data_IF_293091244394
#
_entry.id   IF_293091244394
#
_cell.length_a   1.000
_cell.length_b   1.000
_cell.length_c   1.000
_cell.angle_alpha   90.00
_cell.angle_beta   90.00
_cell.angle_gamma   90.00
#
_symmetry.space_group_name_H-M   'P 1'
#
loop_
_entity.id
_entity.type
_entity.pdbx_description
1 polymer ?
#
# COMPACT_ATOMS: atom_id res chain seq x y z
N UNK A 1 -13.87 5.41 -17.68
CA UNK A 1 -15.21 4.50 -17.47
C UNK A 1 -16.10 4.37 -16.60
N UNK A 2 -15.98 4.16 -14.79
CA UNK A 2 -16.56 4.53 -13.92
C UNK A 2 -17.64 5.68 -13.61
N UNK A 3 -16.57 6.90 -13.86
CA UNK A 3 -17.42 7.94 -13.47
C UNK A 3 -18.72 8.34 -14.43
N UNK A 4 -18.70 7.55 -15.76
CA UNK A 4 -19.93 7.58 -17.18
C UNK A 4 -21.13 6.79 -16.72
N UNK A 5 -21.05 5.74 -15.88
CA UNK A 5 -22.09 4.96 -15.69
C UNK A 5 -22.78 5.44 -14.43
N UNK A 6 -21.93 5.95 -13.13
CA UNK A 6 -22.87 6.86 -12.42
C UNK A 6 -23.53 7.73 -12.39
N UNK A 7 -23.44 8.48 -13.78
CA UNK A 7 -24.11 9.64 -14.08
C UNK A 7 -25.14 8.89 -15.20
N UNK A 8 -24.96 8.15 -15.51
CA UNK A 8 -26.27 7.57 -16.19
C UNK A 8 -27.26 7.02 -15.57
N UNK A 9 -26.67 6.61 -14.33
CA UNK A 9 -28.10 5.80 -13.53
C UNK A 9 -27.98 4.60 -13.67
N UNK A 10 -26.95 4.01 -14.33
CA UNK A 10 -26.22 2.02 -14.97
C UNK A 10 -25.70 1.51 -13.51
N UNK A 11 -25.16 2.56 -12.62
CA UNK A 11 -25.17 1.90 -11.61
C UNK A 11 -25.71 2.68 -9.96
N UNK A 12 -26.31 1.68 -8.93
CA UNK A 12 -26.35 2.07 -8.08
C UNK A 12 -25.88 1.17 -6.96
N UNK A 13 -25.90 1.83 -5.76
CA UNK A 13 -25.01 1.40 -4.52
C UNK A 13 -25.65 1.25 -3.15
N UNK A 14 -26.03 0.84 -2.67
CA UNK A 14 -27.30 0.49 -0.94
C UNK A 14 -26.51 -0.02 0.10
N UNK A 15 -26.98 0.42 0.81
CA UNK A 15 -26.49 -0.07 2.12
C UNK A 15 -27.38 -1.49 2.75
N UNK A 16 -26.83 -2.54 2.74
CA UNK A 16 -27.33 -3.84 3.11
C UNK A 16 -27.85 -3.31 5.19
N UNK A 17 -29.20 -3.27 5.00
CA UNK A 17 -29.87 -3.57 6.98
C UNK A 17 -31.52 -4.50 6.63
N UNK A 18 -30.99 -5.28 7.55
CA UNK A 18 -30.31 -5.70 8.53
C UNK A 18 -29.11 -6.24 7.91
N UNK A 19 -28.02 -5.90 8.99
CA UNK A 19 -26.16 -6.56 8.52
C UNK A 19 -25.35 -7.03 9.61
N UNK A 20 -25.74 -8.30 10.25
CA UNK A 20 -24.98 -8.13 11.39
C UNK A 20 -23.63 -8.90 11.15
N UNK A 21 -23.00 -8.89 9.93
CA UNK A 21 -21.89 -9.14 9.38
C UNK A 21 -21.16 -8.19 9.10
N UNK A 22 -19.57 -8.28 10.30
CA UNK A 22 -18.53 -7.14 9.79
C UNK A 22 -18.11 -6.72 8.43
N UNK A 23 -17.76 -7.34 7.44
CA UNK A 23 -17.55 -7.46 5.84
C UNK A 23 -18.71 -8.49 5.07
N UNK A 24 -19.53 -7.48 4.83
CA UNK A 24 -20.93 -7.76 3.61
C UNK A 24 -20.01 -7.43 2.20
N UNK A 25 -20.32 -7.87 1.20
CA UNK A 25 -20.62 -7.18 -0.51
C UNK A 25 -21.02 -7.71 -1.49
N UNK A 26 -22.16 -7.53 -1.97
CA UNK A 26 -23.15 -7.87 -2.96
C UNK A 26 -23.03 -6.99 -4.25
N UNK A 27 -22.20 -7.92 -5.30
CA UNK A 27 -21.62 -7.17 -6.45
C UNK A 27 -22.90 -7.85 -7.55
N UNK A 28 -24.18 -7.25 -8.60
CA UNK A 28 -24.89 -7.59 -9.21
C UNK A 28 -24.54 -6.60 -10.90
N UNK A 29 -24.33 -7.57 -11.74
CA UNK A 29 -24.32 -7.00 -12.89
C UNK A 29 -25.55 -7.46 -14.22
N UNK A 30 -25.84 -6.48 -15.03
CA UNK A 30 -26.62 -6.75 -15.86
C UNK A 30 -25.98 -6.78 -17.16
N UNK A 31 -26.26 -7.44 -18.33
CA UNK A 31 -26.71 -7.67 -19.86
C UNK A 31 -27.55 -7.48 -20.43
N UNK A 32 -28.85 -7.00 -20.58
CA UNK A 32 -30.11 -7.20 -21.15
C UNK A 32 -30.70 -7.41 -20.09
N UNK A 33 -31.95 -7.94 -20.06
CA UNK A 33 -32.87 -9.22 -19.04
C UNK A 33 -31.91 -10.27 -18.12
N UNK A 34 -30.70 -10.41 -18.61
CA UNK A 34 -29.49 -11.16 -17.85
C UNK A 34 -28.67 -10.68 -17.07
N UNK A 35 -28.51 -11.32 -15.54
CA UNK A 35 -27.96 -10.91 -14.88
C UNK A 35 -27.47 -11.67 -13.87
N UNK A 36 -25.99 -11.42 -13.47
CA UNK A 36 -25.55 -12.25 -12.17
C UNK A 36 -25.04 -11.15 -11.07
N UNK A 37 -25.36 -12.15 -9.82
CA UNK A 37 -25.35 -11.44 -8.39
C UNK A 37 -24.15 -12.23 -7.85
N UNK A 38 -23.12 -11.77 -6.93
CA UNK A 38 -22.25 -12.22 -6.22
C UNK A 38 -22.46 -11.59 -4.80
N UNK A 39 -22.18 -12.57 -3.93
CA UNK A 39 -22.24 -12.24 -2.37
C UNK A 39 -20.93 -12.57 -1.93
N UNK A 40 -20.17 -12.11 -1.18
CA UNK A 40 -19.02 -12.58 -0.21
C UNK A 40 -19.63 -11.70 1.54
N UNK A 41 -19.32 -12.92 2.27
CA UNK A 41 -19.48 -12.17 3.78
C UNK A 41 -18.09 -12.96 4.70
N UNK A 42 -18.02 -12.35 5.96
CA UNK A 42 -16.66 -12.30 6.76
C UNK A 42 -15.41 -12.18 6.00
N UNK A 43 -14.94 -12.52 4.97
CA UNK A 43 -13.79 -12.27 4.10
C UNK A 43 -13.34 -11.94 2.82
N UNK A 44 -12.66 -11.33 2.69
CA UNK A 44 -12.32 -10.65 1.17
C UNK A 44 -12.32 -11.69 -0.36
N UNK A 45 -12.72 -12.72 0.15
CA UNK A 45 -12.18 -13.69 -1.00
C UNK A 45 -13.47 -14.88 -0.17
N UNK A 46 -14.10 -14.98 0.52
CA UNK A 46 -15.27 -15.80 1.12
C UNK A 46 -16.39 -15.53 0.49
N UNK A 47 -16.50 -16.08 -0.94
CA UNK A 47 -17.97 -15.97 -1.59
C UNK A 47 -19.28 -17.21 -1.42
N UNK A 48 -19.89 -16.57 -0.65
CA UNK A 48 -21.17 -17.27 0.17
C UNK A 48 -22.25 -17.73 -0.77
N UNK A 49 -22.49 -16.93 -1.99
CA UNK A 49 -23.32 -17.17 -2.70
C UNK A 49 -23.76 -16.59 -4.25
N UNK A 50 -24.01 -17.07 -5.06
CA UNK A 50 -23.78 -16.77 -6.72
C UNK A 50 -25.41 -16.83 -7.22
N UNK A 51 -25.93 -16.17 -7.58
CA UNK A 51 -27.53 -16.27 -8.12
C UNK A 51 -27.00 -15.76 -9.73
N UNK A 52 -28.15 -16.39 -10.53
CA UNK A 52 -28.44 -15.50 -12.03
C UNK A 52 -29.83 -15.13 -11.82
N UNK A 53 -30.27 -15.31 -13.15
CA UNK A 53 -31.50 -15.35 -13.71
C UNK A 53 -32.19 -16.67 -14.09
N UNK A 54 -31.08 -17.32 -13.81
CA UNK A 54 -31.86 -18.98 -13.95
C UNK A 54 -31.61 -19.56 -12.86
N UNK A 55 -31.50 -19.33 -11.53
CA UNK A 55 -31.76 -19.55 -10.35
C UNK A 55 -29.94 -19.28 -9.75
N UNK A 56 -30.09 -19.72 -8.42
CA UNK A 56 -28.91 -19.98 -7.72
C UNK A 56 -27.86 -20.96 -7.83
N UNK A 57 -26.62 -20.51 -8.20
CA UNK A 57 -25.46 -21.31 -8.57
C UNK A 57 -24.74 -22.00 -8.07
N UNK A 58 -24.55 -21.06 -6.54
CA UNK A 58 -23.72 -21.47 -5.75
C UNK A 58 -24.15 -21.09 -4.18
N UNK A 59 -24.52 -21.82 -3.50
CA UNK A 59 -24.78 -21.27 -2.00
C UNK A 59 -23.49 -21.92 -0.88
N UNK A 60 -23.20 -21.72 0.22
CA UNK A 60 -22.24 -22.09 1.05
C UNK A 60 -22.82 -21.22 2.39
N UNK A 61 -22.98 -22.07 3.43
CA UNK A 61 -22.94 -21.15 5.25
C UNK A 61 -22.11 -20.14 5.32
N UNK A 62 -22.12 -19.57 5.68
CA UNK A 62 -20.84 -18.20 6.02
C UNK A 62 -19.85 -18.79 7.25
N UNK A 63 -19.64 -19.92 7.53
CA UNK A 63 -18.46 -20.58 7.94
C UNK A 63 -17.35 -20.90 7.46
N UNK A 64 -16.19 -19.97 7.47
CA UNK A 64 -15.22 -20.32 6.96
C UNK A 64 -14.72 -21.46 7.00
N UNK A 65 -14.28 -21.99 5.92
CA UNK A 65 -13.66 -23.63 6.02
C UNK A 65 -12.65 -23.23 6.62
N UNK A 66 -12.11 -24.03 7.81
CA UNK A 66 -10.81 -24.50 9.02
C UNK A 66 -10.12 -25.05 7.88
N UNK A 67 -9.36 -24.80 6.72
CA UNK A 67 -8.32 -25.03 5.89
C UNK A 67 -6.99 -24.17 5.47
N UNK A 68 -7.18 -22.92 6.40
CA UNK A 68 -6.16 -22.07 5.98
C UNK A 68 -4.36 -22.75 6.16
N UNK A 69 -4.26 -22.52 4.79
CA UNK A 69 -2.75 -22.45 6.00
C UNK A 69 -2.18 -21.67 6.17
N UNK A 70 -1.05 -22.09 7.91
CA UNK A 70 -0.74 -20.91 8.31
C UNK A 70 -0.17 -19.61 7.47
N UNK A 71 -1.44 -18.29 7.39
CA UNK A 71 -0.28 -17.39 6.85
C UNK A 71 0.88 -16.87 7.35
N UNK A 72 1.81 -17.16 6.38
CA UNK A 72 3.00 -16.21 6.79
C UNK A 72 3.02 -14.95 7.64
N UNK A 73 1.95 -14.35 7.70
CA UNK A 73 2.17 -13.40 9.03
C UNK A 73 1.55 -13.52 10.10
N UNK A 74 1.23 -14.41 10.70
CA UNK A 74 1.19 -15.19 12.03
C UNK A 74 2.22 -15.19 12.61
N UNK A 75 3.86 -14.88 11.90
CA UNK A 75 4.94 -14.91 12.41
C UNK A 75 5.14 -13.19 13.53
N UNK A 76 4.22 -12.84 12.43
CA UNK A 76 4.18 -10.92 13.25
C UNK A 76 3.84 -10.83 14.64
N UNK A 77 2.45 -11.70 14.80
CA UNK A 77 1.75 -11.98 16.26
C UNK A 77 2.84 -12.28 17.26
N UNK A 78 3.90 -12.79 17.00
CA UNK A 78 4.83 -12.78 17.73
C UNK A 78 6.13 -12.43 17.51
N UNK A 79 6.81 -11.51 16.65
CA UNK A 79 7.64 -10.67 16.35
C UNK A 79 7.73 -9.27 16.60
N UNK A 80 8.57 -8.88 17.42
CA UNK A 80 8.70 -6.74 17.84
C UNK A 80 9.44 -6.31 16.77
N UNK A 81 9.18 -5.15 16.75
CA UNK A 81 10.23 -4.26 15.72
C UNK A 81 11.62 -4.31 15.90
N UNK A 82 12.29 -5.04 17.52
CA UNK A 82 13.67 -4.86 17.66
C UNK A 82 14.10 -6.27 16.72
N UNK A 83 13.64 -6.94 16.83
CA UNK A 83 13.70 -8.01 16.42
C UNK A 83 13.57 -8.39 14.55
N UNK A 84 12.84 -7.38 14.13
CA UNK A 84 12.46 -7.02 12.66
C UNK A 84 14.08 -6.23 12.35
N UNK A 85 14.40 -4.96 13.36
CA UNK A 85 15.84 -4.08 13.40
C UNK A 85 16.35 -4.73 12.90
N UNK A 86 16.87 -5.99 13.90
CA UNK A 86 17.82 -6.51 14.10
C UNK A 86 17.87 -7.88 12.94
N UNK A 87 16.84 -8.16 12.28
CA UNK A 87 16.95 -9.02 11.19
C UNK A 87 17.31 -8.77 10.10
N UNK A 88 17.19 -7.16 9.99
CA UNK A 88 17.88 -6.45 8.56
C UNK A 88 18.88 -5.97 8.70
N UNK A 89 19.47 -6.01 9.64
CA UNK A 89 20.59 -5.49 9.84
C UNK A 89 21.91 -6.98 9.99
N UNK A 90 21.07 -8.17 9.84
CA UNK A 90 22.43 -9.13 10.34
C UNK A 90 21.52 -10.47 9.31
N UNK A 91 20.69 -10.23 7.94
CA UNK A 91 20.34 -11.04 7.03
C UNK A 91 21.88 -10.62 6.09
N UNK A 92 22.17 -11.82 5.25
CA UNK A 92 22.96 -11.66 3.60
C UNK A 92 22.10 -10.67 3.00
N UNK A 93 22.83 -9.73 2.71
CA UNK A 93 22.13 -8.70 1.13
C UNK A 93 21.85 -10.02 0.53
N UNK A 94 22.46 -10.71 -0.35
CA UNK A 94 21.68 -11.65 -0.97
C UNK A 94 20.38 -12.32 -0.82
N UNK A 95 19.94 -12.61 0.26
CA UNK A 95 18.79 -12.93 0.46
C UNK A 95 17.58 -11.52 0.55
N UNK A 96 17.95 -10.43 0.49
CA UNK A 96 17.10 -9.33 0.48
C UNK A 96 17.32 -8.61 -0.67
N UNK A 97 18.15 -8.77 -1.64
CA UNK A 97 18.28 -7.71 -2.72
C UNK A 97 17.41 -7.46 -3.55
N UNK A 98 16.44 -8.63 -3.56
CA UNK A 98 15.06 -8.79 -3.99
C UNK A 98 14.04 -7.65 -4.13
N UNK A 99 14.39 -6.69 -2.74
CA UNK A 99 13.50 -5.51 -2.62
C UNK A 99 13.90 -4.47 -3.57
N UNK A 100 15.40 -4.27 -3.84
CA UNK A 100 15.42 -3.25 -4.87
C UNK A 100 14.89 -3.26 -5.95
N UNK A 101 13.88 -4.30 -6.31
CA UNK A 101 12.83 -4.16 -7.51
C UNK A 101 11.78 -3.04 -7.12
N UNK A 102 11.32 -3.26 -5.60
CA UNK A 102 10.49 -1.73 -4.87
C UNK A 102 10.71 -0.76 -5.68
N UNK A 103 12.05 -0.36 -5.46
CA UNK A 103 12.80 0.98 -5.68
C UNK A 103 12.38 1.16 -7.37
N UNK A 104 12.93 0.25 -8.32
CA UNK A 104 12.98 0.12 -9.32
C UNK A 104 11.58 0.34 -9.73
N UNK A 105 10.52 -0.31 -9.64
CA UNK A 105 9.39 -0.16 -10.31
C UNK A 105 8.84 1.23 -9.95
N UNK A 106 8.65 1.61 -8.89
CA UNK A 106 8.11 2.76 -7.99
C UNK A 106 8.68 4.50 -8.68
N UNK A 107 10.07 4.00 -8.62
CA UNK A 107 10.72 4.96 -9.38
C UNK A 107 10.29 5.02 -11.04
N UNK A 108 10.20 4.58 -11.68
CA UNK A 108 9.15 4.10 -13.21
C UNK A 108 8.14 5.09 -12.98
N UNK A 109 7.32 4.51 -12.02
CA UNK A 109 6.03 5.72 -11.79
C UNK A 109 6.07 6.41 -11.35
N UNK A 110 7.05 6.93 -10.68
CA UNK A 110 7.36 8.54 -10.05
C UNK A 110 7.45 9.38 -11.40
N UNK A 111 8.59 8.53 -12.34
CA UNK A 111 9.24 9.57 -13.29
C UNK A 111 7.94 9.38 -14.73
N UNK A 112 7.04 8.51 -14.39
CA UNK A 112 5.96 8.71 -15.55
C UNK A 112 4.65 9.38 -15.06
N UNK A 113 4.99 9.71 -13.31
CA UNK A 113 3.76 11.02 -12.66
C UNK A 113 4.33 12.44 -13.12
N UNK A 114 5.36 12.92 -12.87
CA UNK A 114 6.13 13.59 -13.16
C UNK A 114 5.71 14.18 -14.68
N UNK A 115 5.73 13.85 -15.76
CA UNK A 115 5.26 13.75 -16.82
C UNK A 115 3.84 14.85 -17.07
N UNK A 116 3.07 14.73 -15.72
CA UNK A 116 1.68 15.62 -15.71
C UNK A 116 0.88 15.36 -16.46
N UNK A 117 0.63 14.16 -17.19
CA UNK A 117 -0.60 13.19 -17.77
C UNK A 117 -1.66 12.55 -16.88
N UNK A 118 -0.76 12.24 -15.78
CA UNK A 118 -1.47 11.17 -14.55
C UNK A 118 -2.82 11.87 -13.49
N UNK A 119 -3.82 11.62 -13.11
CA UNK A 119 -3.95 11.49 -11.78
C UNK A 119 -4.45 13.08 -11.88
N UNK A 120 -3.97 13.78 -10.52
CA UNK A 120 -4.29 15.24 -9.88
C UNK A 120 -3.00 16.04 -10.28
N UNK A 121 -1.92 15.45 -10.80
CA UNK A 121 -0.91 16.31 -11.12
C UNK A 121 -0.10 17.29 -9.92
N UNK A 122 -0.34 16.21 -8.71
CA UNK A 122 -0.04 16.95 -7.38
C UNK A 122 1.82 16.70 -7.50
N UNK A 123 2.70 16.09 -7.96
CA UNK A 123 3.84 15.78 -7.80
C UNK A 123 4.48 16.64 -8.84
N UNK A 124 3.96 16.89 -10.42
CA UNK A 124 4.25 17.43 -11.62
C UNK A 124 3.54 18.79 -10.81
N UNK A 125 2.75 19.80 -10.21
CA UNK A 125 2.54 20.74 -9.72
C UNK A 125 3.69 21.72 -9.00
N UNK A 126 4.28 20.32 -8.28
CA UNK A 126 5.04 20.79 -6.89
C UNK A 126 6.17 21.09 -7.33
N UNK A 127 6.78 20.05 -8.65
CA UNK A 127 7.77 20.73 -9.01
C UNK A 127 8.14 21.46 -10.15
N UNK A 128 6.54 22.23 -11.06
CA UNK A 128 6.68 23.24 -11.51
C UNK A 128 6.99 24.77 -10.02
N UNK A 129 6.58 24.25 -9.53
CA UNK A 129 6.70 25.52 -8.25
C UNK A 129 8.14 25.64 -7.49
N UNK A 130 8.39 24.61 -7.63
CA UNK A 130 10.11 24.17 -7.01
C UNK A 130 10.70 25.37 -8.11
N UNK A 131 10.80 24.76 -9.71
CA UNK A 131 10.96 25.75 -10.43
C UNK A 131 10.83 27.19 -10.61
N UNK A 132 9.22 27.66 -10.09
CA UNK A 132 9.45 29.31 -10.35
C UNK A 132 9.69 29.75 -8.66
N UNK A 133 10.82 29.07 -7.86
CA UNK A 133 10.89 29.32 -6.82
C UNK A 133 10.14 30.01 -5.83
N UNK A 134 8.63 29.14 -5.88
CA UNK A 134 7.89 29.47 -4.90
C UNK A 134 7.75 28.24 -3.90
N UNK A 135 8.39 27.40 -4.21
CA UNK A 135 8.29 26.34 -3.17
C UNK A 135 10.22 25.80 -3.11
N UNK A 136 10.43 25.49 -1.92
CA UNK A 136 12.02 25.21 -1.47
C UNK A 136 12.65 24.00 -2.66
N UNK A 137 13.78 23.90 -2.86
CA UNK A 137 13.96 22.63 -3.59
C UNK A 137 14.75 21.58 -2.34
N UNK A 138 14.47 21.26 -1.93
CA UNK A 138 14.76 20.39 -0.28
C UNK A 138 14.78 19.02 -0.49
N UNK A 139 14.97 18.24 0.19
CA UNK A 139 14.99 16.94 0.44
C UNK A 139 13.09 16.56 1.08
N UNK A 140 12.74 17.59 2.00
CA UNK A 140 11.29 17.36 2.07
C UNK A 140 10.16 17.55 0.77
N UNK A 141 11.06 18.51 0.40
CA UNK A 141 9.79 18.98 -1.15
C UNK A 141 10.08 17.45 -2.45
N UNK A 142 11.43 17.33 -2.34
CA UNK A 142 12.29 15.78 -2.91
C UNK A 142 11.06 14.45 -2.82
N UNK A 143 10.74 14.14 -1.56
CA UNK A 143 10.14 12.87 -0.93
C UNK A 143 8.86 13.33 -1.80
N UNK A 144 7.34 14.64 -1.13
CA UNK A 144 6.57 14.63 -1.29
C UNK A 144 6.35 14.58 -3.05
N UNK A 145 6.80 15.30 -3.49
CA UNK A 145 7.11 15.38 -5.10
C UNK A 145 6.79 13.83 -6.15
N UNK A 146 8.18 13.20 -5.16
CA UNK A 146 8.31 11.93 -6.06
C UNK A 146 7.71 10.97 -5.82
N UNK A 147 6.74 11.02 -4.32
CA UNK A 147 5.79 10.24 -3.63
C UNK A 147 4.26 10.32 -4.53
N UNK A 148 4.42 11.77 -4.36
CA UNK A 148 2.81 11.99 -4.72
C UNK A 148 2.66 11.66 -6.59
N UNK A 149 3.84 11.95 -7.20
CA UNK A 149 3.53 11.39 -8.92
C UNK A 149 3.55 9.97 -9.10
N UNK A 150 3.73 9.44 -8.14
CA UNK A 150 4.27 7.92 -8.23
C UNK A 150 2.49 7.23 -8.16
N UNK A 151 1.87 7.95 -7.27
CA UNK A 151 0.50 7.54 -6.83
C UNK A 151 -0.44 8.40 -7.49
N UNK A 152 -0.02 9.43 -7.98
CA UNK A 152 -0.79 10.07 -9.85
C UNK A 152 -0.77 8.92 -10.63
N UNK A 153 0.21 8.73 -11.00
CA UNK A 153 0.65 7.40 -11.84
C UNK A 153 -0.41 6.34 -11.95
N UNK A 154 -0.06 5.84 -10.36
CA UNK A 154 -0.93 4.50 -10.64
C UNK A 154 -2.33 4.76 -10.48
N UNK A 155 -2.99 6.24 -9.77
CA UNK A 155 -3.92 6.27 -9.32
C UNK A 155 -4.49 7.05 -10.58
N UNK A 156 -3.90 7.48 -11.72
CA UNK A 156 -4.63 7.60 -13.06
C UNK A 156 -4.87 6.78 -14.14
N UNK A 157 -3.91 5.64 -13.89
CA UNK A 157 -4.20 4.27 -14.76
C UNK A 157 -2.61 4.46 -15.48
N UNK A 158 -1.91 4.43 -14.83
CA UNK A 158 -0.74 4.68 -16.07
C UNK A 158 -0.55 2.73 -16.30
N UNK A 159 -0.27 2.17 -17.27
CA UNK A 159 0.10 0.82 -17.50
C UNK A 159 1.34 0.40 -16.65
N UNK A 160 2.22 1.65 -16.13
CA UNK A 160 3.07 0.48 -15.07
C UNK A 160 3.02 0.21 -13.96
N UNK A 161 3.45 -1.07 -13.29
CA UNK A 161 3.45 -1.69 -12.19
C UNK A 161 3.58 -1.33 -11.14
N UNK A 162 3.06 -1.05 -9.62
CA UNK A 162 3.27 -0.35 -8.65
C UNK A 162 3.53 -1.76 -7.72
N UNK A 163 4.74 -1.88 -7.28
CA UNK A 163 5.27 -2.56 -6.14
C UNK A 163 4.23 -2.18 -4.69
N UNK A 164 3.39 -2.95 -4.41
CA UNK A 164 2.73 -3.19 -3.40
C UNK A 164 2.94 -3.69 -1.68
N UNK A 165 2.88 -2.82 -0.92
CA UNK A 165 2.68 -3.52 0.46
C UNK A 165 1.21 -3.44 1.06
N UNK A 166 1.09 -4.54 1.62
CA UNK A 166 -0.11 -5.53 2.25
C UNK A 166 -1.69 -5.59 1.22
N UNK A 167 -1.34 -5.38 0.00
CA UNK A 167 -1.86 -5.52 -0.90
C UNK A 167 -2.33 -4.35 -1.94
N UNK A 168 -1.86 -3.16 -1.34
CA UNK A 168 -2.10 -2.00 -2.00
C UNK A 168 -0.99 -1.12 -2.54
N UNK A 169 -0.84 -0.97 -3.63
CA UNK A 169 0.06 -0.16 -4.70
C UNK A 169 0.86 1.23 -3.89
N UNK A 170 -0.37 2.07 -3.43
CA UNK A 170 -0.09 3.29 -3.24
C UNK A 170 0.60 2.65 -1.59
N UNK A 171 0.22 1.60 -1.05
CA UNK A 171 0.98 1.69 0.66
C UNK A 171 2.25 1.54 0.10
N UNK A 172 2.72 0.57 -0.98
CA UNK A 172 4.24 -0.27 -1.82
C UNK A 172 4.48 1.25 -2.15
N UNK A 173 4.25 2.29 -2.74
CA UNK A 173 4.07 3.52 -3.15
C UNK A 173 5.19 4.15 -1.92
N UNK A 174 4.38 4.51 -1.05
CA UNK A 174 4.77 5.52 0.40
C UNK A 174 5.77 4.56 1.26
N UNK A 175 5.66 3.45 1.23
CA UNK A 175 6.52 2.93 2.17
C UNK A 175 8.18 2.79 1.40
N UNK A 176 8.11 2.58 0.24
CA UNK A 176 9.44 3.31 -1.08
C UNK A 176 10.21 4.10 -1.48
N UNK A 177 9.19 5.53 -1.84
CA UNK A 177 9.28 6.62 -2.22
C UNK A 177 10.25 7.20 -1.53
N UNK A 178 10.06 7.38 -0.29
CA UNK A 178 10.73 8.30 0.64
C UNK A 178 12.26 7.75 0.62
N UNK A 179 12.09 6.74 1.03
CA UNK A 179 13.30 5.78 1.55
C UNK A 179 14.27 5.94 0.40
N UNK A 180 14.02 5.84 -0.95
CA UNK A 180 14.64 5.94 -1.98
C UNK A 180 14.95 7.30 -2.43
N UNK A 181 14.36 8.48 -2.04
CA UNK A 181 14.75 9.88 -2.03
C UNK A 181 15.91 9.97 -1.31
N UNK A 182 15.65 9.70 0.09
CA UNK A 182 16.73 9.45 1.38
C UNK A 182 18.23 9.02 0.95
N UNK A 183 17.70 7.54 0.56
CA UNK A 183 19.20 7.11 -0.30
C UNK A 183 19.89 7.39 -1.02
N UNK A 184 19.26 8.30 -2.12
CA UNK A 184 19.92 8.96 -3.01
C UNK A 184 20.68 9.97 -2.35
N UNK A 185 19.67 10.76 -1.41
CA UNK A 185 20.62 12.21 -0.83
C UNK A 185 21.64 12.22 -0.58
N UNK A 186 21.70 10.61 0.71
CA UNK A 186 23.15 10.22 1.37
C UNK A 186 24.19 9.42 0.45
N UNK A 187 23.89 9.54 -0.84
CA UNK A 187 24.64 8.39 -1.65
C UNK A 187 24.96 6.95 -1.32
N UNK A 188 23.73 6.29 -0.75
CA UNK A 188 23.78 5.20 -0.27
C UNK A 188 23.98 3.90 -1.55
N UNK A 189 24.66 2.98 -1.02
CA UNK A 189 24.47 1.98 -1.80
C UNK A 189 23.60 0.73 -1.80
N UNK A 190 23.64 0.20 -2.78
CA UNK A 190 22.23 -0.80 -3.07
C UNK A 190 21.66 -1.75 -1.49
N UNK A 191 23.00 -1.91 -0.92
CA UNK A 191 22.68 -2.93 0.12
C UNK A 191 21.92 -1.94 1.56
N UNK A 192 22.76 -0.77 1.64
CA UNK A 192 21.98 0.39 2.75
C UNK A 192 20.82 0.54 1.68
N UNK A 193 20.30 0.47 0.69
CA UNK A 193 19.02 0.88 -0.44
C UNK A 193 18.13 -0.07 0.09
N UNK A 194 18.56 -1.39 0.44
CA UNK A 194 17.86 -2.85 0.41
C UNK A 194 17.50 -2.80 2.02
N UNK A 195 18.70 -2.87 3.24
CA UNK A 195 18.24 -2.83 4.13
C UNK A 195 17.02 -1.84 4.71
N UNK A 196 17.41 -0.72 4.05
CA UNK A 196 16.43 0.57 4.77
C UNK A 196 14.88 -0.01 3.98
N UNK A 197 15.09 -0.81 2.75
CA UNK A 197 13.47 -0.59 2.13
C UNK A 197 13.23 -2.09 3.06
N UNK A 198 13.71 -2.97 3.14
CA UNK A 198 13.20 -3.90 4.03
C UNK A 198 12.93 -3.48 5.38
N UNK A 199 13.26 -2.23 6.28
CA UNK A 199 13.17 -2.13 7.65
C UNK A 199 11.28 -1.34 7.11
N UNK A 200 11.43 -0.53 6.28
CA UNK A 200 10.19 0.36 5.87
C UNK A 200 9.17 -1.20 5.74
N UNK A 201 9.53 -1.75 4.36
CA UNK A 201 7.75 -2.75 4.15
C UNK A 201 7.57 -3.78 5.37
N UNK A 202 8.85 -3.79 5.63
CA UNK A 202 8.46 -4.87 7.38
C UNK A 202 7.63 -4.23 8.67
N UNK A 203 8.55 -3.53 8.51
CA UNK A 203 7.44 -2.18 9.89
C UNK A 203 5.85 -1.92 9.23
N UNK A 204 5.97 -1.13 7.85
CA UNK A 204 5.04 -0.79 7.55
C UNK A 204 3.72 -2.39 7.87
N UNK A 205 4.05 -3.50 7.31
CA UNK A 205 3.47 -4.85 7.60
C UNK A 205 3.29 -5.45 9.03
N UNK A 206 3.98 -5.10 9.53
CA UNK A 206 3.81 -5.22 11.03
C UNK A 206 2.64 -3.96 11.66
N UNK A 207 3.38 -2.81 11.22
CA UNK A 207 1.87 -1.78 11.76
C UNK A 207 0.39 -2.38 11.61
N UNK A 208 0.58 -2.77 9.89
CA UNK A 208 -0.83 -2.94 9.29
C UNK A 208 -1.45 -4.11 10.07
N UNK A 209 -0.38 -4.91 10.16
CA UNK A 209 -0.87 -6.71 10.53
C UNK A 209 -1.62 -6.59 11.86
N UNK A 210 -1.46 -5.20 13.04
CA UNK A 210 -1.98 -5.27 14.47
C UNK A 210 -3.72 -4.35 13.62
N UNK A 211 -3.74 -3.99 13.08
CA UNK A 211 -5.33 -3.31 12.24
C UNK A 211 -6.11 -4.37 12.13
N UNK A 212 -7.47 -4.36 12.71
CA UNK A 212 -8.72 -5.09 12.17
C UNK A 212 -8.50 -5.37 10.96
N UNK A 213 -9.54 -6.62 10.35
CA UNK A 213 -9.73 -6.76 9.07
C UNK A 213 -10.31 -5.72 8.32
N UNK A 214 -11.27 -4.86 8.81
CA UNK A 214 -12.11 -3.67 8.42
C UNK A 214 -11.31 -2.95 9.56
N UNK A 215 -10.54 -1.49 8.89
CA UNK A 215 -10.36 -0.46 9.53
C UNK A 215 -10.59 0.69 9.01
N UNK A 216 -11.16 1.93 9.61
CA UNK A 216 -11.09 3.10 9.28
C UNK A 216 -10.44 3.62 9.46
N UNK A 217 -8.92 3.21 9.04
CA UNK A 217 -7.48 4.35 9.06
C UNK A 217 -7.20 3.80 7.61
N UNK A 218 -6.49 4.79 7.05
CA UNK A 218 -6.06 4.72 5.89
C UNK A 218 -4.63 3.94 6.08
N UNK A 219 -4.47 2.74 5.49
CA UNK A 219 -3.42 1.99 5.56
C UNK A 219 -2.03 2.51 5.25
N UNK A 220 -1.82 3.94 3.87
CA UNK A 220 -1.29 4.58 3.88
C UNK A 220 -0.08 5.06 4.99
N UNK A 221 -0.92 5.33 6.18
CA UNK A 221 -0.62 5.78 7.60
C UNK A 221 0.59 4.68 7.97
N UNK A 222 0.42 3.99 8.07
CA UNK A 222 1.02 3.00 8.35
C UNK A 222 2.39 2.38 7.21
N UNK A 223 1.72 2.02 6.50
CA UNK A 223 2.95 2.58 5.00
C UNK A 223 3.99 3.74 5.55
N UNK A 224 3.55 4.69 5.54
CA UNK A 224 4.34 6.29 6.18
C UNK A 224 5.23 6.01 7.28
N UNK A 225 4.26 5.12 8.55
CA UNK A 225 5.49 5.04 9.41
C UNK A 225 6.34 4.27 9.31
N UNK A 226 6.40 2.82 8.04
CA UNK A 226 7.24 2.19 7.78
C UNK A 226 8.74 3.03 7.27
N UNK A 227 8.25 3.71 6.20
CA UNK A 227 8.76 4.61 5.02
C UNK A 227 9.98 5.58 6.75
N UNK A 228 9.45 6.11 7.58
CA UNK A 228 9.94 7.01 8.30
C UNK A 228 10.97 6.03 8.85
N UNK A 229 10.78 4.63 9.41
CA UNK A 229 11.50 3.89 10.20
C UNK A 229 12.84 3.49 9.10
N UNK A 230 12.51 3.75 7.76
CA UNK A 230 13.40 3.10 6.67
C UNK A 230 14.58 4.14 6.26
N UNK A 231 13.79 5.55 6.12
CA UNK A 231 14.78 6.54 6.28
C UNK A 231 15.26 7.27 7.64
N UNK A 232 15.00 7.04 9.02
CA UNK A 232 15.84 7.07 9.78
C UNK A 232 16.89 6.11 10.22
N UNK A 233 16.63 4.69 9.71
CA UNK A 233 17.92 3.92 9.42
C UNK A 233 19.09 4.40 8.64
N UNK A 234 18.41 5.09 7.25
CA UNK A 234 19.60 5.81 6.38
C UNK A 234 20.55 7.05 6.79
N UNK A 235 19.68 7.99 8.16
CA UNK A 235 20.37 9.01 8.45
C UNK A 235 21.22 8.60 9.52
N UNK A 236 20.97 7.48 10.24
CA UNK A 236 21.37 6.92 11.73
C UNK A 236 22.49 5.95 11.53
N UNK A 237 23.38 5.79 10.29
CA UNK A 237 24.26 4.98 10.44
C UNK A 237 25.61 5.66 10.56
N UNK A 238 25.17 7.31 11.71
CA UNK A 238 26.01 7.97 12.29
C UNK A 238 25.21 8.16 13.90
N UNK A 239 24.29 7.64 14.36
CA UNK A 239 23.80 8.16 15.63
C UNK A 239 23.62 7.06 16.83
N UNK A 240 24.41 7.02 17.94
CA UNK A 240 24.23 6.44 19.07
C UNK A 240 22.81 6.32 19.79
N UNK A 241 22.00 5.13 20.59
CA UNK A 241 20.70 5.10 20.55
C UNK A 241 20.08 6.09 21.11
N UNK A 242 18.87 6.88 20.96
CA UNK A 242 17.62 7.50 21.31
C UNK A 242 17.39 6.55 22.40
N UNK A 243 17.75 6.54 23.62
CA UNK A 243 17.26 5.97 24.76
C UNK A 243 16.24 6.65 25.29
N UNK A 244 15.12 6.09 24.96
CA UNK A 244 13.82 6.56 25.56
C UNK A 244 13.99 6.80 26.81
N UNK A 245 14.13 7.74 27.38
CA UNK A 245 14.33 8.64 28.83
C UNK A 245 12.90 8.36 29.22
N UNK A 246 12.42 6.97 30.06
CA UNK A 246 10.94 7.19 30.26
C UNK A 246 11.08 8.79 31.39
N UNK A 247 10.04 9.60 31.06
CA UNK A 247 9.93 10.99 32.03
C UNK A 247 9.42 10.07 33.22
N UNK A 248 10.06 10.04 34.31
CA UNK A 248 9.38 10.05 35.63
C UNK A 248 8.32 11.70 35.42
#
# INVERSE_FOLDING_TARGET
MPKHCWRRGKSSVKIQEPCDEILFSRAKVWNGEKWACVTIVGGHTNIVHIETHNGVVFTQQACVTEGEQESPLTVLSRTTLAEILKFVNEVPFAAIRFILDSAKLNCALSQEGLSGNWGLHIGATLEKQCARGLLAKDLSSSIVIRTSAASDARMGGATLPAMSNSGSGNQGITATMPVVVVAEHFGADDERLARALMLSHLSAIYIHNQLPRLSALCAATTAAMGAAAGMAWLVDGRYEPFRWRSAV
#
